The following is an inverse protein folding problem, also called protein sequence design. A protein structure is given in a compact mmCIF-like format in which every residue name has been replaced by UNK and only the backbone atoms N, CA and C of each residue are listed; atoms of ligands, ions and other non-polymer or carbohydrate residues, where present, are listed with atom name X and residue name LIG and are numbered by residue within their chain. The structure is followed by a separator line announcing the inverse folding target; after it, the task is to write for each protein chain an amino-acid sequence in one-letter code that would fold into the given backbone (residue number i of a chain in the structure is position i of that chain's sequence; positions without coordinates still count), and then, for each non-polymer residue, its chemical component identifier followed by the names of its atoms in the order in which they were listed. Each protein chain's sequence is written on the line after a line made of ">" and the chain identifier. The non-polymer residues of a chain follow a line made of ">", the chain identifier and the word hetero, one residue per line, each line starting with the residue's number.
data_IF_196815172540
#
_entry.id   IF_196815172540
#
_cell.length_a   1.000
_cell.length_b   1.000
_cell.length_c   1.000
_cell.angle_alpha   90.00
_cell.angle_beta   90.00
_cell.angle_gamma   90.00
#
_symmetry.space_group_name_H-M   'P 1'
#
loop_
_entity.id
_entity.type
_entity.pdbx_description
1 polymer ?
#
# COMPACT_ATOMS: atom_id res chain seq x y z
N UNK A 1 -72.47 -10.97 -4.63
CA UNK A 1 -71.65 -10.51 -3.23
C UNK A 1 -70.91 -11.73 -2.86
N UNK A 2 -69.50 -11.32 -2.41
CA UNK A 2 -68.85 -12.19 -1.53
C UNK A 2 -68.65 -13.37 -1.35
N UNK A 3 -67.72 -14.49 -1.61
CA UNK A 3 -66.36 -14.03 -1.61
C UNK A 3 -65.63 -15.17 -2.52
N UNK A 4 -63.64 -14.47 -2.55
CA UNK A 4 -62.81 -15.16 -3.32
C UNK A 4 -62.23 -16.51 -2.69
N UNK A 5 -61.23 -17.03 -3.02
CA UNK A 5 -60.35 -17.67 -2.71
C UNK A 5 -60.40 -18.89 -2.16
N UNK A 6 -60.10 -20.08 -2.89
CA UNK A 6 -59.19 -21.06 -3.23
C UNK A 6 -58.25 -21.32 -4.19
N UNK A 7 -57.54 -22.15 -4.29
CA UNK A 7 -56.45 -23.12 -5.41
C UNK A 7 -56.10 -21.76 -6.47
N UNK A 8 -55.42 -21.33 -6.00
CA UNK A 8 -53.90 -20.72 -6.57
C UNK A 8 -52.67 -20.51 -5.97
N UNK A 9 -52.45 -21.58 -5.15
CA UNK A 9 -51.17 -21.60 -4.21
C UNK A 9 -50.35 -22.81 -4.46
N UNK A 10 -49.86 -23.07 -5.19
CA UNK A 10 -48.90 -23.96 -5.28
C UNK A 10 -47.71 -24.49 -6.57
N UNK A 11 -48.00 -23.14 -7.86
CA UNK A 11 -46.62 -23.41 -8.66
C UNK A 11 -45.89 -22.08 -8.95
N UNK A 12 -45.66 -21.42 -8.09
CA UNK A 12 -44.41 -20.15 -8.47
C UNK A 12 -43.39 -20.52 -7.50
N UNK A 13 -43.32 -21.61 -6.28
CA UNK A 13 -42.15 -21.87 -5.39
C UNK A 13 -40.96 -22.71 -6.28
N UNK A 14 -41.00 -23.21 -7.19
CA UNK A 14 -40.37 -24.27 -7.79
C UNK A 14 -39.00 -23.67 -9.09
N UNK A 15 -39.82 -22.39 -9.52
CA UNK A 15 -38.70 -21.85 -10.27
C UNK A 15 -37.62 -20.69 -9.48
N UNK A 16 -37.40 -20.81 -8.07
CA UNK A 16 -36.84 -20.05 -7.43
C UNK A 16 -35.34 -20.78 -6.63
N UNK A 17 -35.03 -21.72 -7.12
CA UNK A 17 -34.47 -22.64 -6.13
C UNK A 17 -33.10 -22.99 -6.75
N UNK A 18 -32.77 -21.81 -7.66
CA UNK A 18 -31.77 -22.02 -8.77
C UNK A 18 -30.72 -20.76 -8.63
N UNK A 19 -29.56 -20.55 -8.93
CA UNK A 19 -28.94 -19.03 -8.70
C UNK A 19 -29.21 -18.29 -6.90
N UNK A 20 -29.16 -19.36 -5.64
CA UNK A 20 -28.92 -18.19 -4.95
C UNK A 20 -27.88 -19.15 -4.11
N UNK A 21 -26.55 -19.68 -4.69
CA UNK A 21 -25.31 -20.06 -3.87
C UNK A 21 -25.10 -18.62 -3.05
N UNK A 22 -25.88 -17.97 -2.18
CA UNK A 22 -25.10 -18.08 -0.86
C UNK A 22 -23.92 -18.23 -0.13
N UNK A 23 -22.75 -18.16 -0.25
CA UNK A 23 -21.90 -18.30 0.56
C UNK A 23 -21.96 -17.87 1.82
N UNK A 24 -23.07 -19.05 2.30
CA UNK A 24 -22.81 -19.63 4.08
C UNK A 24 -21.54 -19.76 4.40
N UNK A 25 -20.32 -19.27 4.48
CA UNK A 25 -19.46 -19.43 5.05
C UNK A 25 -19.74 -20.35 6.33
N UNK A 26 -19.60 -21.57 6.40
CA UNK A 26 -19.15 -21.69 8.11
C UNK A 26 -18.12 -21.28 8.78
N UNK A 27 -17.89 -20.57 10.33
CA UNK A 27 -16.77 -20.57 10.85
C UNK A 27 -15.74 -21.58 10.79
N UNK A 28 -15.32 -21.54 9.47
CA UNK A 28 -13.69 -22.13 9.71
C UNK A 28 -12.86 -21.44 11.12
N UNK A 29 -12.32 -22.41 11.87
CA UNK A 29 -11.60 -22.17 12.94
C UNK A 29 -10.14 -21.99 11.99
N UNK A 30 -9.93 -20.76 10.96
CA UNK A 30 -8.46 -20.50 10.65
C UNK A 30 -7.32 -20.31 11.84
N UNK A 31 -7.12 -21.44 12.47
CA UNK A 31 -5.68 -21.57 13.30
C UNK A 31 -4.54 -21.95 12.28
N UNK A 32 -4.65 -21.80 11.43
CA UNK A 32 -3.08 -21.38 10.27
C UNK A 32 -2.54 -20.36 11.30
N UNK A 33 -1.53 -19.81 11.95
CA UNK A 33 -0.85 -18.71 12.03
C UNK A 33 -0.71 -17.80 10.69
N UNK A 34 -0.80 -16.43 11.45
CA UNK A 34 -0.91 -15.65 10.14
C UNK A 34 0.42 -15.33 9.95
N UNK A 35 0.60 -16.12 8.79
CA UNK A 35 2.42 -16.39 8.88
C UNK A 35 2.56 -15.47 7.44
N UNK A 36 3.56 -14.54 7.68
CA UNK A 36 4.00 -13.08 7.17
C UNK A 36 5.43 -13.48 6.69
N UNK A 37 6.13 -14.58 6.62
CA UNK A 37 7.14 -15.00 6.36
C UNK A 37 7.78 -14.51 4.84
N UNK A 38 7.26 -14.17 3.83
CA UNK A 38 7.45 -13.60 2.66
C UNK A 38 8.26 -12.29 2.95
N UNK A 39 7.75 -11.40 4.22
CA UNK A 39 8.32 -10.34 4.18
C UNK A 39 9.76 -10.48 4.74
N UNK A 40 9.96 -11.63 5.32
CA UNK A 40 11.84 -11.78 5.36
C UNK A 40 12.79 -11.51 4.10
N UNK A 41 12.04 -11.26 2.95
CA UNK A 41 12.86 -10.93 2.00
C UNK A 41 13.43 -9.78 2.04
N UNK A 42 12.62 -8.74 2.28
CA UNK A 42 12.98 -7.21 2.62
C UNK A 42 13.15 -7.14 4.19
N UNK A 43 13.40 -7.69 4.97
CA UNK A 43 13.65 -7.26 6.31
C UNK A 43 15.44 -7.84 6.32
N UNK A 44 16.10 -6.84 7.28
CA UNK A 44 17.51 -7.58 8.04
C UNK A 44 17.06 -7.20 8.97
N UNK A 45 18.00 -8.22 10.21
CA UNK A 45 18.52 -8.58 11.56
C UNK A 45 19.69 -8.41 11.53
N UNK A 46 19.81 -6.66 12.02
CA UNK A 46 21.59 -6.52 12.57
C UNK A 46 21.78 -6.76 13.83
N UNK A 47 22.92 -7.09 14.43
CA UNK A 47 22.98 -7.58 15.21
C UNK A 47 24.15 -6.48 15.80
N UNK A 48 24.33 -6.30 16.79
CA UNK A 48 25.31 -5.29 17.31
C UNK A 48 26.82 -5.79 17.99
N UNK A 49 28.19 -5.67 17.24
CA UNK A 49 29.44 -5.96 18.38
C UNK A 49 29.89 -7.28 17.44
N UNK A 50 31.03 -6.79 16.92
CA UNK A 50 32.37 -7.99 16.77
C UNK A 50 32.68 -8.98 15.66
N UNK A 51 33.46 -9.16 15.04
CA UNK A 51 34.55 -8.32 14.31
C UNK A 51 34.77 -8.56 12.98
N UNK A 52 34.09 -9.58 12.31
CA UNK A 52 34.16 -9.85 10.85
C UNK A 52 33.03 -9.23 9.83
N UNK A 53 32.69 -8.58 10.04
CA UNK A 53 31.22 -7.61 9.30
C UNK A 53 32.19 -6.07 9.51
N UNK A 54 32.15 -5.58 8.05
CA UNK A 54 32.15 -3.96 8.00
C UNK A 54 31.09 -3.50 7.69
N UNK A 55 30.80 -2.49 9.01
CA UNK A 55 29.29 -1.40 9.39
C UNK A 55 29.27 -0.69 10.45
N UNK A 56 28.42 0.21 10.83
CA UNK A 56 28.76 0.64 11.98
C UNK A 56 28.42 2.80 11.72
N UNK A 57 27.94 3.52 12.55
CA UNK A 57 28.10 3.37 14.05
C UNK A 57 27.03 4.26 14.73
N UNK A 58 26.77 4.53 16.17
CA UNK A 58 26.27 3.66 17.85
C UNK A 58 25.15 3.44 18.01
N UNK A 59 24.76 3.11 19.14
CA UNK A 59 25.25 2.60 20.13
C UNK A 59 24.64 1.22 21.05
N UNK A 60 25.45 0.44 21.65
CA UNK A 60 24.40 -0.44 22.11
C UNK A 60 24.03 -2.00 21.76
N UNK A 61 24.25 -2.82 22.31
CA UNK A 61 24.02 -4.09 21.93
C UNK A 61 21.99 -4.25 21.69
N UNK A 62 21.95 -4.12 19.82
CA UNK A 62 20.51 -4.83 19.95
C UNK A 62 20.34 -5.82 18.87
N UNK A 63 19.05 -6.58 18.86
CA UNK A 63 18.26 -6.69 17.39
C UNK A 63 17.19 -6.32 17.38
N UNK A 64 17.59 -4.90 16.14
CA UNK A 64 16.06 -4.14 15.39
C UNK A 64 16.41 -4.75 14.00
N UNK A 65 14.77 -5.24 13.67
CA UNK A 65 14.72 -5.31 12.49
C UNK A 65 14.38 -3.88 11.34
N UNK A 66 15.29 -4.12 10.61
CA UNK A 66 15.73 -3.11 9.58
C UNK A 66 15.19 -3.28 8.70
N UNK A 67 14.27 -2.82 7.44
CA UNK A 67 13.84 -2.70 6.21
C UNK A 67 14.50 -2.76 5.51
N UNK A 68 14.98 -3.83 4.24
CA UNK A 68 15.50 -3.41 3.14
C UNK A 68 15.15 -2.15 2.25
N UNK A 69 14.46 -1.19 3.31
CA UNK A 69 14.33 0.42 2.43
C UNK A 69 15.51 0.86 2.59
N UNK A 70 16.51 0.70 2.26
CA UNK A 70 18.08 1.01 1.86
C UNK A 70 18.18 2.74 2.29
N UNK A 71 17.35 3.68 2.14
CA UNK A 71 17.51 5.04 3.38
C UNK A 71 18.05 4.66 4.56
N UNK A 72 17.80 3.57 5.51
CA UNK A 72 18.03 3.70 6.74
C UNK A 72 19.39 2.26 6.84
N UNK A 73 19.15 1.65 6.15
CA UNK A 73 20.24 0.19 5.84
C UNK A 73 21.15 1.03 4.85
N UNK A 74 21.41 1.76 3.82
CA UNK A 74 22.62 2.97 3.50
C UNK A 74 22.93 4.06 4.44
N UNK A 75 22.35 4.18 5.45
CA UNK A 75 22.76 5.23 6.19
C UNK A 75 23.52 5.05 7.70
N UNK A 76 23.24 3.35 7.84
CA UNK A 76 23.73 2.98 8.69
C UNK A 76 25.09 1.95 7.68
N UNK A 77 25.42 2.08 6.28
CA UNK A 77 26.08 1.15 5.85
C UNK A 77 26.85 2.50 4.68
N UNK A 78 27.73 3.13 5.49
CA UNK A 78 27.93 4.15 3.94
C UNK A 78 29.03 3.59 2.82
N UNK A 79 29.64 2.32 2.94
CA UNK A 79 30.41 1.69 1.79
C UNK A 79 29.29 0.66 0.81
N UNK A 80 27.96 1.01 1.19
CA UNK A 80 27.22 0.82 0.16
C UNK A 80 26.98 1.85 -0.95
N UNK A 81 26.96 1.97 -2.21
CA UNK A 81 27.03 2.81 -2.98
C UNK A 81 25.70 3.29 -2.96
N UNK A 82 26.01 4.78 -3.13
CA UNK A 82 24.29 5.89 -2.91
C UNK A 82 23.70 5.53 -4.05
N UNK A 83 22.58 5.07 -3.99
CA UNK A 83 21.49 4.51 -4.98
C UNK A 83 21.13 3.18 -5.01
N UNK A 84 22.06 1.97 -4.09
CA UNK A 84 21.72 0.62 -3.87
C UNK A 84 20.50 0.04 -3.68
N UNK A 85 19.37 0.84 -2.96
CA UNK A 85 18.47 0.35 -2.91
C UNK A 85 17.34 0.74 -4.36
N UNK A 86 17.88 1.60 -4.82
CA UNK A 86 17.01 1.88 -6.43
C UNK A 86 17.55 0.44 -7.22
N UNK A 87 19.36 0.47 -7.64
CA UNK A 87 19.51 -0.43 -7.83
C UNK A 87 18.88 -2.10 -7.69
N UNK A 88 18.69 -2.35 -6.34
CA UNK A 88 17.91 -3.63 -6.13
C UNK A 88 16.83 -3.53 -6.46
N UNK A 89 15.74 -2.20 -6.05
CA UNK A 89 14.22 -2.14 -6.68
C UNK A 89 14.20 -2.39 -8.54
N UNK A 90 15.38 -2.35 -8.84
CA UNK A 90 15.06 -2.45 -10.31
C UNK A 90 15.73 -3.52 -10.96
N UNK A 91 16.70 -4.09 -10.50
CA UNK A 91 17.37 -5.31 -10.60
C UNK A 91 16.10 -6.60 -10.28
N UNK A 92 15.18 -6.36 -9.16
CA UNK A 92 14.52 -7.83 -8.63
C UNK A 92 13.17 -6.93 -9.28
N UNK A 93 12.73 -5.91 -10.07
CA UNK A 93 11.64 -5.88 -10.28
C UNK A 93 10.41 -5.21 -9.14
N UNK A 94 11.10 -4.79 -7.70
CA UNK A 94 10.54 -5.01 -6.72
C UNK A 94 10.48 -3.49 -6.43
N UNK A 95 9.07 -2.59 -6.26
CA UNK A 95 9.14 -1.05 -5.32
C UNK A 95 9.82 -1.42 -4.24
N UNK A 96 9.29 -2.19 -3.18
CA UNK A 96 9.13 -2.74 -2.01
C UNK A 96 10.52 -2.40 -1.11
N UNK A 97 11.43 -2.26 -1.67
CA UNK A 97 13.32 -1.74 -1.97
C UNK A 97 13.56 -0.08 -1.66
N UNK A 98 12.03 0.25 -1.97
CA UNK A 98 11.97 1.78 -2.04
C UNK A 98 11.15 2.59 -1.70
N UNK A 99 10.03 1.89 -1.22
CA UNK A 99 9.11 2.17 -0.20
C UNK A 99 8.34 1.74 0.99
N UNK A 100 8.52 2.13 2.12
CA UNK A 100 8.27 2.01 3.11
C UNK A 100 6.78 3.04 3.54
N UNK A 101 5.95 2.50 4.66
CA UNK A 101 5.28 3.20 5.23
C UNK A 101 5.53 4.54 5.42
N UNK A 102 5.46 5.86 5.18
CA UNK A 102 6.72 7.13 4.93
C UNK A 102 6.39 7.69 6.51
N UNK A 103 5.36 7.23 7.03
CA UNK A 103 5.30 7.66 8.42
C UNK A 103 5.00 6.65 9.71
N UNK A 104 5.44 6.97 10.93
CA UNK A 104 5.48 5.65 11.71
C UNK A 104 6.37 4.98 12.42
N UNK A 105 7.67 5.18 11.41
CA UNK A 105 9.14 4.77 11.37
C UNK A 105 8.91 2.50 12.23
N UNK A 106 9.95 2.92 13.30
CA UNK A 106 10.34 1.96 14.23
C UNK A 106 8.70 0.97 14.22
N UNK A 107 8.15 1.64 15.11
CA UNK A 107 6.74 0.76 15.19
C UNK A 107 6.14 0.07 14.16
N UNK A 108 6.25 0.99 13.47
CA UNK A 108 5.25 0.24 11.78
C UNK A 108 6.17 -1.37 11.31
N UNK A 109 7.67 -0.78 11.25
CA UNK A 109 8.79 -1.85 11.06
C UNK A 109 8.71 -3.06 11.89
N UNK A 110 8.83 -2.73 13.06
CA UNK A 110 9.00 -3.56 14.05
C UNK A 110 7.40 -4.61 14.15
N UNK A 111 6.60 -4.33 14.01
CA UNK A 111 5.03 -4.45 14.18
C UNK A 111 4.74 -6.47 13.02
N UNK A 112 5.63 -5.79 11.84
CA UNK A 112 5.81 -6.64 10.81
C UNK A 112 6.63 -7.67 10.93
N UNK A 113 7.82 -7.05 11.32
CA UNK A 113 8.68 -7.77 11.52
C UNK A 113 8.54 -9.41 12.87
N UNK A 114 8.16 -9.14 13.85
CA UNK A 114 7.61 -9.79 14.20
C UNK A 114 6.39 -11.00 13.76
N UNK A 115 5.53 -10.38 13.53
CA UNK A 115 4.44 -11.04 12.37
C UNK A 115 5.30 -12.09 11.23
N UNK A 116 6.35 -11.48 10.99
CA UNK A 116 7.26 -12.60 9.96
C UNK A 116 7.89 -13.36 10.45
N UNK A 117 8.22 -13.56 11.86
CA UNK A 117 8.22 -14.23 13.16
C UNK A 117 9.87 -14.02 12.94
N UNK A 118 10.88 -12.90 13.02
CA UNK A 118 11.81 -12.00 13.90
C UNK A 118 11.21 -12.14 15.65
N UNK A 119 12.50 -12.27 16.25
CA UNK A 119 12.87 -11.97 17.44
C UNK A 119 11.93 -10.34 18.07
N UNK A 120 11.19 -10.33 18.66
CA UNK A 120 11.15 -9.33 19.49
C UNK A 120 12.36 -8.74 19.87
N UNK A 121 12.26 -6.79 19.78
CA UNK A 121 13.37 -6.16 19.55
C UNK A 121 13.23 -5.91 21.44
N UNK A 122 14.57 -6.33 22.21
CA UNK A 122 14.75 -5.84 23.64
C UNK A 122 14.78 -4.21 24.09
N UNK A 123 14.80 -3.45 23.06
CA UNK A 123 14.60 -2.06 23.23
C UNK A 123 13.74 -0.97 22.64
N UNK A 124 12.12 -1.82 22.52
CA UNK A 124 11.22 -1.13 22.17
C UNK A 124 10.51 -0.20 22.77
N UNK A 125 10.88 1.06 22.39
CA UNK A 125 10.35 2.78 22.94
C UNK A 125 8.90 2.52 23.05
N UNK A 126 8.12 2.05 22.01
CA UNK A 126 6.75 1.89 22.14
C UNK A 126 6.09 0.23 21.91
N UNK A 127 6.32 -0.65 22.80
CA UNK A 127 6.02 -2.09 23.24
C UNK A 127 4.24 -2.20 22.71
N UNK A 128 3.53 -1.31 23.32
CA UNK A 128 2.64 -1.54 23.32
C UNK A 128 1.56 -0.65 22.14
N UNK A 129 2.06 0.22 21.33
CA UNK A 129 1.63 0.35 19.97
C UNK A 129 2.07 -0.76 19.22
N UNK A 130 3.10 -1.29 19.02
CA UNK A 130 3.86 -2.50 18.31
C UNK A 130 2.96 -3.60 18.12
N UNK A 131 2.19 -3.70 19.39
CA UNK A 131 0.96 -5.19 20.09
C UNK A 131 -0.14 -4.47 18.98
N UNK A 132 -0.75 -3.53 19.50
CA UNK A 132 -2.20 -2.92 19.48
C UNK A 132 -1.71 -2.76 17.64
N UNK A 133 -0.93 -2.36 17.06
CA UNK A 133 -0.45 -2.68 15.17
C UNK A 133 -0.53 -4.28 14.64
N UNK A 134 0.14 -4.97 15.19
CA UNK A 134 0.14 -6.34 15.09
C UNK A 134 -1.42 -6.68 15.19
N UNK A 135 -1.96 -6.63 16.18
CA UNK A 135 -3.99 -7.24 16.64
C UNK A 135 -4.18 -6.29 15.16
N UNK A 136 -4.12 -5.25 15.07
CA UNK A 136 -5.10 -4.70 13.76
C UNK A 136 -4.98 -4.88 12.64
N UNK A 137 -3.18 -5.48 12.20
CA UNK A 137 -3.03 -6.35 10.94
C UNK A 137 -3.72 -7.79 11.07
N UNK A 138 -3.44 -8.22 12.21
CA UNK A 138 -4.50 -9.27 12.13
C UNK A 138 -5.57 -9.37 12.00
N UNK A 139 -6.35 -8.86 12.19
CA UNK A 139 -7.65 -8.28 12.55
C UNK A 139 -8.01 -8.24 10.94
N UNK A 140 -7.44 -7.40 10.15
CA UNK A 140 -7.64 -7.15 8.52
C UNK A 140 -7.46 -8.39 8.10
N UNK A 141 -6.27 -9.36 8.54
CA UNK A 141 -5.96 -10.52 7.56
C UNK A 141 -6.87 -11.69 8.01
N UNK A 142 -7.74 -11.48 9.06
CA UNK A 142 -8.48 -12.48 9.56
C UNK A 142 -10.13 -12.16 9.13
N UNK A 143 -10.17 -11.05 8.94
CA UNK A 143 -11.45 -10.37 7.59
C UNK A 143 -11.41 -10.23 6.63
N UNK A 144 -10.04 -10.82 5.96
CA UNK A 144 -9.89 -11.67 4.26
C UNK A 144 -9.17 -12.49 4.11
N UNK A 145 -9.63 -13.72 4.75
CA UNK A 145 -9.27 -14.73 4.61
C UNK A 145 -8.69 -15.79 4.12
N UNK A 146 -9.10 -15.16 2.72
CA UNK A 146 -8.65 -15.47 1.47
C UNK A 146 -7.47 -14.95 0.20
N UNK A 147 -6.67 -13.93 1.44
CA UNK A 147 -5.52 -12.60 0.92
C UNK A 147 -4.85 -13.64 0.15
N UNK A 148 -4.06 -14.81 0.75
CA UNK A 148 -3.02 -15.55 -0.06
C UNK A 148 -3.36 -16.19 -1.89
N UNK A 149 -4.44 -16.16 -2.38
CA UNK A 149 -5.00 -16.56 -3.42
C UNK A 149 -6.05 -15.63 -3.64
N UNK A 150 -5.96 -14.16 -3.14
CA UNK A 150 -7.08 -13.10 -4.04
C UNK A 150 -5.78 -12.61 -5.03
N UNK A 151 -6.78 -11.84 -5.98
CA UNK A 151 -6.18 -10.91 -6.85
C UNK A 151 -5.74 -9.55 -6.30
N UNK A 152 -5.18 -9.21 -7.14
CA UNK A 152 -3.99 -7.85 -6.52
C UNK A 152 -5.18 -6.45 -6.80
N UNK A 153 -6.40 -6.87 -7.32
CA UNK A 153 -7.41 -6.12 -7.49
C UNK A 153 -7.89 -6.20 -6.08
N UNK A 154 -8.66 -7.69 -5.84
CA UNK A 154 -8.92 -7.38 -4.10
C UNK A 154 -8.71 -7.45 -3.50
N UNK A 155 -7.43 -7.66 -3.44
CA UNK A 155 -6.28 -7.21 -1.92
C UNK A 155 -6.26 -5.45 -2.33
N UNK A 156 -6.18 -4.84 -2.93
CA UNK A 156 -6.36 -3.53 -3.13
C UNK A 156 -7.61 -2.88 -2.64
N UNK A 157 -9.03 -3.61 -3.28
CA UNK A 157 -10.33 -3.30 -3.21
C UNK A 157 -10.50 -3.14 -1.24
N UNK A 158 -10.21 -4.47 -0.69
CA UNK A 158 -9.89 -4.98 0.59
C UNK A 158 -9.15 -3.49 1.77
N UNK A 159 -7.88 -3.26 0.99
CA UNK A 159 -7.39 -2.42 2.22
C UNK A 159 -7.94 -1.21 1.98
N UNK A 160 -8.53 -0.54 0.81
CA UNK A 160 -9.14 0.69 0.72
C UNK A 160 -10.73 0.48 1.46
N UNK A 161 -11.16 -0.64 1.36
CA UNK A 161 -12.54 -0.92 2.19
C UNK A 161 -12.20 -0.96 3.80
N UNK A 162 -11.22 -1.41 4.00
CA UNK A 162 -10.44 -1.61 5.69
C UNK A 162 -10.53 -0.49 5.98
N UNK A 163 -9.72 0.51 5.67
CA UNK A 163 -9.18 1.70 5.85
C UNK A 163 -10.25 2.69 5.74
N UNK A 164 -11.21 3.12 4.61
CA UNK A 164 -11.92 3.74 4.43
C UNK A 164 -13.66 3.47 5.58
N UNK A 165 -13.71 2.53 5.87
CA UNK A 165 -14.40 1.78 6.49
C UNK A 165 -13.86 1.78 7.91
N UNK A 166 -13.66 2.52 8.32
CA UNK A 166 -12.56 2.96 9.85
C UNK A 166 -12.00 4.16 10.36
N UNK A 167 -11.17 4.55 9.17
CA UNK A 167 -10.54 5.94 9.46
C UNK A 167 -11.36 6.99 9.32
N UNK A 168 -11.62 8.39 10.33
CA UNK A 168 -11.91 9.47 10.18
C UNK A 168 -10.64 10.15 9.37
N UNK A 169 -10.92 11.31 8.69
CA UNK A 169 -10.11 12.06 8.31
C UNK A 169 -9.69 13.19 9.79
N UNK A 170 -8.48 13.23 10.28
CA UNK A 170 -8.42 14.03 11.27
C UNK A 170 -7.12 14.07 10.96
N UNK A 171 -6.12 15.29 11.46
CA UNK A 171 -4.76 16.08 11.73
C UNK A 171 -4.45 16.40 13.05
N UNK A 172 -4.90 16.16 14.50
CA UNK A 172 -4.94 16.89 15.59
C UNK A 172 -4.37 16.19 16.40
N UNK A 173 -3.47 15.18 15.76
CA UNK A 173 -2.73 14.45 16.84
C UNK A 173 -1.26 13.67 16.21
N UNK A 174 -0.09 13.26 16.88
CA UNK A 174 1.19 12.37 15.64
C UNK A 174 0.54 11.27 15.03
N UNK A 175 -0.48 10.81 16.30
CA UNK A 175 -0.35 8.95 15.43
C UNK A 175 -1.67 9.38 14.08
N UNK A 176 -1.98 10.49 14.02
CA UNK A 176 -2.81 10.81 12.41
C UNK A 176 -1.89 10.79 11.32
N UNK A 177 -0.56 10.71 11.53
CA UNK A 177 0.47 10.78 10.46
C UNK A 177 0.74 9.34 10.03
N UNK A 178 0.77 8.64 10.79
CA UNK A 178 1.06 7.08 11.02
C UNK A 178 0.00 6.22 10.84
N UNK A 179 0.39 5.02 10.37
CA UNK A 179 -0.72 3.77 10.09
C UNK A 179 -1.06 3.09 11.30
N UNK A 180 -0.45 3.81 12.90
CA UNK A 180 -1.41 3.20 13.66
C UNK A 180 -2.63 4.53 13.82
N UNK A 181 -2.92 5.31 13.38
CA UNK A 181 -3.75 6.03 13.88
C UNK A 181 -4.93 5.77 12.68
N UNK A 182 -4.70 5.07 11.37
CA UNK A 182 -5.95 4.94 11.00
C UNK A 182 -6.14 3.71 11.28
N UNK A 183 -5.06 2.46 11.78
CA UNK A 183 -5.63 1.29 11.80
C UNK A 183 -5.79 0.56 13.29
N UNK A 184 -5.65 1.98 14.21
CA UNK A 184 -5.82 1.47 15.69
C UNK A 184 -6.81 2.66 15.89
N UNK A 185 -6.30 4.37 16.06
CA UNK A 185 -7.40 5.37 16.51
C UNK A 185 -8.77 5.46 15.89
N UNK A 186 -8.22 4.60 14.61
CA UNK A 186 -9.44 5.13 13.77
C UNK A 186 -9.15 6.45 12.62
N UNK A 187 -8.26 7.20 12.94
CA UNK A 187 -8.01 8.84 12.49
C UNK A 187 -6.65 8.54 12.03
N UNK A 188 -6.62 9.48 11.13
CA UNK A 188 -5.77 9.63 10.12
C UNK A 188 -5.82 10.74 9.48
N UNK A 189 -4.53 11.25 9.02
CA UNK A 189 -4.33 12.22 7.75
C UNK A 189 -4.00 11.81 6.03
N UNK A 190 -3.60 12.04 5.02
CA UNK A 190 -2.85 11.79 4.19
C UNK A 190 -2.06 10.94 4.01
N UNK A 191 -0.80 11.31 5.25
CA UNK A 191 -0.11 10.31 5.35
C UNK A 191 0.04 9.34 5.94
N UNK A 192 -1.33 9.30 6.57
CA UNK A 192 -1.30 8.22 7.92
C UNK A 192 -2.27 6.85 7.42
N UNK A 193 -2.94 7.76 6.39
CA UNK A 193 -3.97 6.71 5.60
C UNK A 193 -3.62 6.22 4.29
N UNK A 194 -2.00 6.94 3.60
CA UNK A 194 -1.42 6.01 2.75
C UNK A 194 -0.48 5.52 3.04
N UNK A 195 -0.10 5.50 4.77
CA UNK A 195 1.36 4.42 5.21
C UNK A 195 0.11 3.51 5.54
N UNK A 196 -0.63 3.31 5.80
CA UNK A 196 -1.60 2.26 6.40
C UNK A 196 -1.82 1.29 5.19
N UNK A 197 -2.13 2.07 3.85
CA UNK A 197 -2.80 1.26 2.54
C UNK A 197 -0.91 0.56 2.31
N UNK A 198 0.14 0.74 2.32
CA UNK A 198 1.06 0.57 2.03
C UNK A 198 1.51 -0.80 3.16
N UNK A 199 1.33 -0.56 4.65
CA UNK A 199 1.57 -1.50 5.25
C UNK A 199 0.85 -2.62 5.23
N UNK A 200 -0.89 -2.37 4.96
CA UNK A 200 -1.96 -3.87 4.58
C UNK A 200 -1.09 -4.20 3.08
N UNK A 201 -0.59 -3.75 2.30
CA UNK A 201 -0.15 -4.06 1.09
C UNK A 201 0.83 -5.34 0.81
N UNK A 202 1.77 -5.07 2.01
CA UNK A 202 3.50 -5.18 2.22
C UNK A 202 2.67 -6.47 2.91
N UNK A 203 1.96 -6.73 4.01
CA UNK A 203 1.07 -7.62 4.80
C UNK A 203 0.70 -8.87 3.25
N UNK A 204 -0.41 -8.45 2.68
CA UNK A 204 -0.66 -9.32 1.83
C UNK A 204 0.05 -9.47 0.40
N UNK A 205 1.54 -9.39 0.45
CA UNK A 205 1.77 -9.65 -0.96
C UNK A 205 1.16 -8.74 -1.94
N UNK A 206 1.10 -7.25 -1.45
CA UNK A 206 0.92 -6.29 -2.86
C UNK A 206 2.15 -5.12 -2.82
N UNK A 207 2.25 -4.65 -3.76
CA UNK A 207 2.99 -3.82 -3.72
C UNK A 207 2.28 -2.16 -4.56
N UNK A 208 2.55 -1.55 -3.08
CA UNK A 208 1.98 -0.34 -2.85
C UNK A 208 2.85 0.63 -2.64
N UNK A 209 2.91 1.89 -3.74
CA UNK A 209 4.12 3.46 -3.43
C UNK A 209 2.86 4.61 -2.94
N UNK A 210 4.01 5.20 -2.58
CA UNK A 210 3.33 6.93 -2.34
C UNK A 210 3.22 7.70 -3.67
N UNK A 211 2.58 7.79 -3.63
CA UNK A 211 1.70 9.29 -4.86
C UNK A 211 1.48 9.90 -4.34
N UNK A 212 2.18 11.34 -5.06
CA UNK A 212 2.35 12.56 -4.61
C UNK A 212 1.06 13.75 -5.50
N UNK A 213 0.70 14.74 -5.23
CA UNK A 213 -0.05 16.02 -5.79
C UNK A 213 0.83 16.83 -5.87
N UNK A 214 1.36 17.43 -6.95
CA UNK A 214 1.92 18.44 -7.30
C UNK A 214 0.66 19.85 -7.16
N UNK A 215 1.80 20.69 -6.53
CA UNK A 215 1.46 21.89 -5.81
C UNK A 215 0.00 21.55 -4.66
N UNK A 216 0.05 20.42 -4.29
CA UNK A 216 -0.18 20.50 -2.56
C UNK A 216 0.12 19.97 -1.93
N UNK A 217 0.29 20.17 -0.51
CA UNK A 217 1.48 19.31 0.46
C UNK A 217 0.06 18.00 0.66
N UNK A 218 -0.24 16.91 0.02
CA UNK A 218 -0.91 15.83 -0.01
C UNK A 218 -0.48 14.34 -0.88
N UNK A 219 -0.64 13.41 -0.20
CA UNK A 219 -0.08 12.05 -0.70
C UNK A 219 -1.35 10.90 -0.88
N UNK A 220 -1.26 10.20 -1.33
CA UNK A 220 -2.08 9.33 -1.74
C UNK A 220 -1.48 7.46 -2.05
N UNK A 221 -2.04 6.49 -1.53
CA UNK A 221 -1.51 4.87 -2.07
C UNK A 221 -1.62 4.98 -3.37
N UNK A 222 -0.48 4.32 -4.28
CA UNK A 222 -0.52 4.05 -5.52
C UNK A 222 -0.20 2.16 -5.57
N UNK A 223 -1.42 1.29 -6.09
CA UNK A 223 -1.63 0.20 -5.92
C UNK A 223 -0.46 -0.40 -7.50
N UNK A 224 -0.10 -1.11 -7.58
CA UNK A 224 0.18 -2.11 -8.71
C UNK A 224 -0.14 -3.09 -9.06
N UNK A 225 -1.30 -3.35 -9.70
CA UNK A 225 -2.35 -4.63 -10.02
C UNK A 225 -2.80 -4.77 -11.47
N UNK A 226 -2.74 -5.90 -11.68
CA UNK A 226 -2.70 -6.11 -12.92
C UNK A 226 -1.28 -5.87 -14.26
N UNK A 227 0.06 -5.25 -13.56
CA UNK A 227 0.42 -4.29 -14.63
C UNK A 227 0.03 -3.09 -14.77
N UNK A 228 -0.51 -2.16 -13.87
CA UNK A 228 -1.17 -1.13 -13.76
C UNK A 228 -0.51 -0.03 -12.62
N UNK A 229 -0.21 0.89 -12.60
CA UNK A 229 0.03 1.68 -11.03
C UNK A 229 -1.17 2.63 -11.36
N UNK A 230 -1.86 2.49 -10.35
CA UNK A 230 -3.75 2.81 -9.50
C UNK A 230 -3.56 3.45 -8.54
N UNK A 231 -3.82 5.08 -8.50
CA UNK A 231 -3.60 5.65 -7.31
C UNK A 231 -5.72 5.78 -7.01
N UNK A 232 -5.66 5.91 -5.31
CA UNK A 232 -7.24 5.95 -5.33
C UNK A 232 -6.68 7.53 -4.12
N UNK A 233 -8.27 8.03 -4.16
CA UNK A 233 -8.28 8.98 -2.95
C UNK A 233 -8.71 8.32 -1.50
N UNK A 234 -8.45 8.64 -0.65
CA UNK A 234 -8.47 7.89 0.24
C UNK A 234 -9.12 8.84 1.58
N UNK A 235 -8.53 9.97 1.63
CA UNK A 235 -9.49 11.35 2.25
C UNK A 235 -10.77 11.71 2.20
N UNK A 236 -11.32 11.35 1.10
CA UNK A 236 -12.27 11.78 0.19
C UNK A 236 -13.43 10.79 -0.14
N UNK A 237 -13.94 9.93 0.76
CA UNK A 237 -14.49 8.17 0.72
C UNK A 237 -15.68 8.47 -0.10
N UNK A 238 -15.83 9.51 -0.82
CA UNK A 238 -17.44 9.62 -1.20
C UNK A 238 -17.37 8.94 -2.38
N UNK A 239 -16.44 8.63 -3.16
CA UNK A 239 -16.35 8.10 -4.38
C UNK A 239 -15.19 7.12 -4.54
N UNK A 240 -14.76 5.85 -3.86
CA UNK A 240 -13.92 4.98 -4.34
C UNK A 240 -13.80 4.46 -5.60
N UNK A 241 -12.57 4.92 -6.03
CA UNK A 241 -12.51 4.80 -7.46
C UNK A 241 -11.05 4.92 -8.20
N UNK A 242 -10.15 3.82 -8.32
CA UNK A 242 -8.81 3.78 -9.03
C UNK A 242 -9.06 4.50 -10.45
N UNK A 243 -7.55 5.56 -10.36
CA UNK A 243 -7.63 6.02 -11.42
C UNK A 243 -5.78 5.68 -12.19
N UNK A 244 -5.42 5.54 -13.29
CA UNK A 244 -4.25 5.63 -13.78
C UNK A 244 -3.51 6.69 -13.17
N UNK A 245 -2.25 5.99 -12.42
CA UNK A 245 -1.38 7.03 -12.29
C UNK A 245 -0.14 7.29 -13.04
N UNK A 246 -0.23 8.83 -13.23
CA UNK A 246 1.37 9.17 -14.41
C UNK A 246 2.13 8.94 -13.53
N UNK A 247 2.96 8.01 -12.87
CA UNK A 247 4.40 7.92 -13.03
C UNK A 247 5.65 9.03 -13.21
N UNK A 248 4.90 9.29 -14.21
CA UNK A 248 5.66 10.51 -15.31
C UNK A 248 5.35 11.96 -14.71
N UNK A 249 4.62 12.50 -14.42
CA UNK A 249 3.85 13.32 -13.35
C UNK A 249 4.97 13.88 -12.88
N UNK A 250 5.62 15.13 -12.79
CA UNK A 250 6.74 15.93 -12.63
C UNK A 250 6.38 16.02 -11.23
N UNK A 251 6.58 15.23 -9.74
CA UNK A 251 6.24 15.67 -8.57
C UNK A 251 7.01 16.21 -7.96
N UNK A 252 6.47 17.93 -8.01
CA UNK A 252 7.65 19.04 -7.77
C UNK A 252 7.83 19.25 -6.18
N UNK A 253 8.39 18.50 -5.59
CA UNK A 253 8.94 17.81 -4.28
C UNK A 253 9.11 16.43 -3.95
N UNK A 254 10.24 16.13 -4.41
CA UNK A 254 11.28 16.31 -3.62
C UNK A 254 12.55 16.51 -3.11
N UNK A 255 12.76 17.29 -3.65
CA UNK A 255 13.49 18.49 -4.05
C UNK A 255 12.82 19.84 -3.62
N UNK A 256 12.88 20.75 -2.70
CA UNK A 256 12.31 22.22 -3.30
C UNK A 256 13.11 23.12 -4.32
N UNK A 257 14.19 22.40 -5.21
CA UNK A 257 14.55 23.07 -6.59
C UNK A 257 13.71 23.86 -7.40
N UNK A 258 13.66 24.92 -7.80
CA UNK A 258 13.36 26.01 -8.86
C UNK A 258 14.32 25.95 -10.15
N UNK A 259 13.85 25.32 -11.06
CA UNK A 259 14.35 25.67 -12.05
C UNK A 259 15.86 25.37 -12.67
N UNK A 260 16.46 26.51 -11.99
CA UNK A 260 18.10 26.37 -12.21
C UNK A 260 18.62 25.64 -11.15
N UNK A 261 18.14 25.22 -10.02
CA UNK A 261 17.94 24.37 -8.79
C UNK A 261 18.41 23.05 -9.39
N UNK A 262 17.27 22.35 -10.17
CA UNK A 262 17.22 21.40 -10.68
C UNK A 262 18.10 21.31 -12.05
N UNK A 263 18.58 21.95 -12.74
CA UNK A 263 19.65 21.96 -13.80
C UNK A 263 20.88 22.06 -12.87
N UNK A 264 21.27 22.85 -12.04
CA UNK A 264 22.45 22.42 -11.28
C UNK A 264 22.43 20.97 -10.71
N UNK A 265 21.82 20.45 -10.31
CA UNK A 265 21.24 19.25 -9.00
C UNK A 265 21.54 17.99 -10.36
N UNK A 266 21.45 18.32 -11.24
CA UNK A 266 21.28 17.47 -12.88
C UNK A 266 22.31 17.17 -13.22
N UNK A 267 23.18 18.62 -13.17
CA UNK A 267 24.64 18.22 -13.62
C UNK A 267 25.49 18.05 -12.94
N UNK A 268 25.30 18.27 -11.60
CA UNK A 268 26.00 18.02 -10.07
C UNK A 268 25.92 16.13 -9.93
N UNK A 269 24.64 15.18 -10.11
CA UNK A 269 24.18 14.14 -10.43
C UNK A 269 24.45 13.21 -11.69
N UNK A 270 24.99 14.39 -12.82
CA UNK A 270 25.26 13.32 -13.93
C UNK A 270 23.64 12.81 -14.30
N UNK A 271 22.49 12.82 -13.65
CA UNK A 271 21.19 13.19 -14.31
C UNK A 271 20.37 13.66 -15.33
N UNK A 272 19.23 13.46 -16.31
CA UNK A 272 18.88 14.54 -16.96
C UNK A 272 17.59 15.23 -15.85
N UNK A 273 17.61 16.31 -16.15
CA UNK A 273 16.74 17.43 -15.41
C UNK A 273 15.28 16.50 -15.15
N UNK A 274 14.81 15.90 -16.43
CA UNK A 274 13.66 14.94 -16.36
C UNK A 274 13.93 13.82 -15.83
N UNK A 275 14.87 13.21 -14.68
CA UNK A 275 15.00 12.45 -13.84
C UNK A 275 14.92 13.17 -12.12
N UNK A 276 15.50 14.01 -12.06
CA UNK A 276 15.60 14.83 -11.16
C UNK A 276 14.34 15.64 -10.78
N UNK A 277 13.39 15.82 -11.73
CA UNK A 277 11.83 16.06 -11.18
C UNK A 277 11.18 14.77 -11.43
N UNK A 278 11.23 13.10 -10.97
CA UNK A 278 10.64 12.35 -10.96
C UNK A 278 10.57 12.15 -9.77
N UNK A 279 9.36 11.06 -8.98
CA UNK A 279 9.81 10.72 -7.18
C UNK A 279 10.42 9.36 -7.61
N UNK A 280 10.65 8.52 -6.65
CA UNK A 280 11.42 7.42 -6.14
C UNK A 280 10.54 6.25 -7.22
N UNK A 281 9.55 6.66 -7.31
CA UNK A 281 8.00 5.66 -7.94
C UNK A 281 8.71 5.71 -9.31
N UNK A 282 8.50 7.12 -10.44
CA UNK A 282 8.90 7.36 -11.40
C UNK A 282 9.97 7.12 -12.16
N UNK A 283 11.14 7.49 -11.13
CA UNK A 283 12.61 6.78 -11.54
C UNK A 283 12.58 5.09 -11.40
N UNK A 284 12.09 4.77 -10.39
CA UNK A 284 11.96 3.28 -10.68
C UNK A 284 11.27 3.14 -12.04
N UNK A 285 10.31 3.22 -12.34
CA UNK A 285 9.25 2.64 -13.48
C UNK A 285 10.06 2.89 -14.82
N UNK A 286 11.25 4.39 -14.77
CA UNK A 286 11.33 4.52 -16.11
C UNK A 286 12.51 3.66 -16.36
N UNK A 287 13.44 3.22 -15.22
CA UNK A 287 15.08 2.61 -15.17
C UNK A 287 14.08 0.86 -15.94
N UNK A 288 13.30 0.41 -15.10
CA UNK A 288 12.46 -1.04 -15.71
C UNK A 288 11.82 -0.96 -17.11
N UNK A 289 11.71 0.44 -17.07
CA UNK A 289 11.09 0.30 -18.83
C UNK A 289 9.70 0.66 -18.81
N UNK A 290 9.05 0.94 -17.66
CA UNK A 290 7.05 0.50 -17.35
C UNK A 290 6.77 1.61 -18.48
N UNK A 291 5.46 1.34 -19.15
CA UNK A 291 4.92 2.06 -20.14
C UNK A 291 3.64 2.62 -19.27
N UNK A 292 2.75 3.78 -19.39
CA UNK A 292 1.65 3.85 -19.22
C UNK A 292 0.71 3.01 -19.84
N UNK A 293 -0.31 2.47 -19.52
CA UNK A 293 -0.78 1.37 -20.05
C UNK A 293 -1.71 2.23 -20.82
N UNK A 294 -2.15 2.38 -22.60
CA UNK A 294 -3.59 2.99 -22.75
C UNK A 294 -4.91 2.60 -22.33
N UNK A 295 -5.56 3.78 -22.67
CA UNK A 295 -7.33 3.35 -22.49
C UNK A 295 -7.70 2.00 -22.73
N UNK A 296 -7.35 1.14 -24.07
CA UNK A 296 -7.63 0.44 -24.35
C UNK A 296 -7.02 -0.72 -23.66
N UNK A 297 -5.90 -0.86 -23.16
CA UNK A 297 -5.45 -1.80 -22.39
C UNK A 297 -5.83 -1.95 -20.62
N UNK A 298 -5.80 -0.89 -19.99
CA UNK A 298 -6.78 -0.71 -18.74
C UNK A 298 -8.18 -1.01 -18.84
N UNK A 299 -8.42 -1.05 -20.12
CA UNK A 299 -9.89 -1.59 -19.86
C UNK A 299 -9.89 -2.81 -20.52
N UNK A 300 -8.56 -3.47 -20.77
CA UNK A 300 -8.42 -5.39 -20.81
C UNK A 300 -8.21 -5.68 -19.18
N UNK A 301 -6.92 -5.12 -18.79
CA UNK A 301 -6.66 -5.77 -17.47
C UNK A 301 -7.75 -5.57 -16.26
N UNK A 302 -8.62 -5.31 -16.71
CA UNK A 302 -10.34 -4.78 -15.74
C UNK A 302 -11.42 -5.01 -16.02
N UNK A 303 -11.31 -5.87 -16.83
CA UNK A 303 -13.05 -6.46 -17.46
C UNK A 303 -14.30 -6.27 -17.25
N UNK A 304 -14.88 -5.42 -17.02
CA UNK A 304 -16.22 -5.16 -16.63
C UNK A 304 -15.99 -4.20 -15.52
N UNK A 305 -14.95 -3.65 -14.97
CA UNK A 305 -14.95 -2.51 -13.99
C UNK A 305 -13.78 -1.43 -13.92
N UNK A 306 -14.45 -1.17 -15.17
CA UNK A 306 -14.28 0.68 -15.14
C UNK A 306 -15.25 1.49 -16.09
N UNK A 307 -15.09 2.59 -15.84
CA UNK A 307 -15.81 3.63 -16.40
C UNK A 307 -15.16 4.78 -16.99
N UNK A 308 -15.77 5.38 -18.26
CA UNK A 308 -15.27 6.91 -18.16
C UNK A 308 -15.00 7.73 -17.48
N UNK A 309 -13.76 8.36 -17.42
CA UNK A 309 -14.13 9.80 -16.48
C UNK A 309 -13.16 10.64 -17.07
N UNK A 310 -12.91 11.83 -16.89
CA UNK A 310 -12.02 12.82 -17.35
C UNK A 310 -10.82 13.14 -15.76
N UNK A 311 -9.49 13.54 -16.91
CA UNK A 311 -8.43 13.62 -15.83
C UNK A 311 -7.56 14.74 -16.48
N UNK A 312 -7.30 16.14 -16.07
CA UNK A 312 -6.44 16.73 -16.68
C UNK A 312 -6.86 17.38 -18.01
N UNK A 313 -8.18 17.02 -17.93
CA UNK A 313 -8.88 17.30 -19.55
C UNK A 313 -9.35 16.91 -20.60
N UNK A 314 -8.24 15.34 -20.45
CA UNK A 314 -8.70 14.23 -21.46
C UNK A 314 -9.25 13.28 -20.74
N UNK A 315 -9.80 12.56 -21.62
CA UNK A 315 -10.72 11.20 -21.48
C UNK A 315 -9.96 10.11 -20.66
N UNK A 316 -10.19 8.95 -19.73
CA UNK A 316 -9.32 8.67 -18.82
C UNK A 316 -10.42 7.38 -18.95
N UNK A 317 -9.52 5.94 -18.37
CA UNK A 317 -10.39 5.26 -17.64
C UNK A 317 -10.39 5.08 -15.95
N UNK A 318 -11.04 4.80 -15.76
CA UNK A 318 -11.19 5.00 -14.52
C UNK A 318 -11.95 4.04 -14.50
N UNK A 319 -11.09 2.67 -13.25
CA UNK A 319 -11.00 1.08 -12.42
C UNK A 319 -11.93 1.45 -11.65
N UNK A 320 -12.85 0.66 -11.52
CA UNK A 320 -14.13 0.84 -10.52
C UNK A 320 -14.05 0.07 -9.65
N UNK A 321 -14.55 -0.03 -8.15
CA UNK A 321 -14.64 -0.58 -7.06
C UNK A 321 -15.64 -1.86 -7.73
N UNK A 322 -15.26 -2.94 -6.98
CA UNK A 322 -16.81 -3.89 -7.08
C UNK A 322 -18.31 -3.07 -6.72
N UNK A 323 -19.36 -3.37 -6.87
CA UNK A 323 -20.47 -2.64 -6.54
C UNK A 323 -20.94 -2.57 -5.06
N UNK A 324 -21.07 -3.52 -4.84
CA UNK A 324 -21.00 -4.05 -3.06
C UNK A 324 -20.34 -2.63 -2.09
N UNK A 325 -19.20 -2.17 -3.20
CA UNK A 325 -18.74 -1.14 -2.32
C UNK A 325 -18.45 -0.39 -2.97
N UNK A 326 -19.59 0.83 -3.66
CA UNK A 326 -20.26 1.76 -3.97
C UNK A 326 -21.25 2.27 -3.39
N UNK A 327 -20.93 3.60 -2.64
CA UNK A 327 -22.38 4.10 -1.74
C UNK A 327 -23.01 4.82 -3.40
N UNK A 328 -24.16 4.68 -3.64
CA UNK A 328 -25.51 5.07 -4.68
C UNK A 328 -25.63 6.20 -4.32
#
# INVERSE_FOLDING_TARGET
>A
MRKRAAALIGTILMSAMMAMNVFAEQPQNHTDPLDLSHLKKWIVMEPYDNPNVVWGVDIDTRLTPQWINCSAYSMNHPELPSGFCMDKAIEEHDIRYICEPSTGGETTQLALAEMAGFPRSVRLVYPEKVDKLKAAIADFLNHFPNWKTASDYEKAVRICEWIGSRAVYDTSDEDCFAPYGALVNGRACCSGLTSAAVLLGWAVDLPVADGFRRGAAHVFPVFYINGVWLSVELTHLTHLSFRVYNVYELNGNEVLLQGDDLIEFANLTGCSVDEVGLSALGYYCKKVGYQIPSNKEVRAAFPGNWTYGVQNGEETTVVLFPKEFRMD
#
